data_IF_784663301356
#
_entry.id   IF_784663301356
#
_cell.length_a   1.000
_cell.length_b   1.000
_cell.length_c   1.000
_cell.angle_alpha   90.00
_cell.angle_beta   90.00
_cell.angle_gamma   90.00
#
_symmetry.space_group_name_H-M   'P 1'
#
loop_
_entity.id
_entity.type
_entity.pdbx_description
1 polymer ?
#
# COMPACT_ATOMS: atom_id res chain seq x y z
N UNK A 1 -25.29 10.04 6.61
CA UNK A 1 -24.13 9.49 7.17
C UNK A 1 -24.20 9.05 8.63
N UNK A 2 -24.68 7.77 8.85
CA UNK A 2 -24.96 7.78 10.49
C UNK A 2 -23.61 8.10 11.53
N UNK A 3 -23.72 8.71 12.54
CA UNK A 3 -22.70 8.68 13.45
C UNK A 3 -21.74 7.34 13.49
N UNK A 4 -20.85 7.66 13.49
CA UNK A 4 -19.43 6.50 13.76
C UNK A 4 -19.79 6.68 15.44
N UNK A 5 -19.94 5.48 15.56
CA UNK A 5 -19.78 5.51 17.49
C UNK A 5 -18.83 4.89 17.97
N UNK A 6 -17.29 5.60 18.27
CA UNK A 6 -16.21 4.92 18.90
C UNK A 6 -16.26 4.40 20.11
N UNK A 7 -16.71 3.13 20.08
CA UNK A 7 -16.48 1.78 20.31
C UNK A 7 -15.07 1.51 21.01
N UNK A 8 -14.39 0.94 21.86
CA UNK A 8 -12.95 0.25 22.02
C UNK A 8 -12.84 -0.73 20.57
N UNK A 9 -11.66 -0.52 20.07
CA UNK A 9 -11.15 -1.39 18.88
C UNK A 9 -10.11 -2.01 19.67
N UNK A 10 -9.82 -2.97 19.25
CA UNK A 10 -8.78 -4.12 19.20
C UNK A 10 -7.46 -3.96 18.36
N UNK A 11 -6.32 -3.80 18.80
CA UNK A 11 -5.40 -3.68 18.10
C UNK A 11 -4.24 -5.03 18.29
N UNK A 12 -3.89 -5.57 16.86
CA UNK A 12 -3.41 -6.48 16.77
C UNK A 12 -1.74 -5.85 16.09
N UNK A 13 -0.67 -5.55 16.43
CA UNK A 13 0.78 -5.32 15.45
C UNK A 13 0.97 -6.52 15.42
N UNK A 14 1.32 -6.58 13.71
CA UNK A 14 2.81 -7.61 13.15
C UNK A 14 3.63 -6.83 12.46
N UNK A 15 4.47 -7.55 12.57
CA UNK A 15 6.03 -6.73 12.04
C UNK A 15 5.94 -7.89 10.86
N UNK A 16 6.66 -6.97 9.76
CA UNK A 16 6.52 -7.32 8.29
C UNK A 16 7.22 -6.40 7.44
N UNK A 17 7.63 -7.05 6.42
CA UNK A 17 7.70 -6.26 5.17
C UNK A 17 7.07 -6.60 3.78
N UNK A 18 6.89 -5.83 3.05
CA UNK A 18 5.82 -5.38 2.33
C UNK A 18 6.76 -6.53 0.57
N UNK A 19 8.07 -6.61 1.00
CA UNK A 19 8.46 -7.03 -0.11
C UNK A 19 8.65 -8.48 -0.07
N UNK A 20 8.40 -9.36 1.60
CA UNK A 20 8.51 -10.05 1.58
C UNK A 20 6.94 -10.88 1.59
N UNK A 21 6.34 -11.64 0.37
CA UNK A 21 5.32 -12.33 -0.10
C UNK A 21 4.26 -12.85 1.02
N UNK A 22 5.32 -14.16 1.74
CA UNK A 22 4.84 -14.64 2.38
C UNK A 22 4.09 -14.21 4.13
N UNK A 23 4.95 -12.73 4.28
CA UNK A 23 4.59 -12.24 5.34
C UNK A 23 3.66 -11.71 5.57
N UNK A 24 3.37 -10.35 4.03
CA UNK A 24 1.69 -10.02 3.45
C UNK A 24 0.71 -11.24 3.73
N UNK A 25 0.55 -12.05 3.17
CA UNK A 25 -0.41 -12.84 2.83
C UNK A 25 -1.03 -13.58 4.68
N UNK A 26 0.48 -13.55 5.79
CA UNK A 26 0.19 -14.42 7.00
C UNK A 26 -0.68 -12.51 7.80
N UNK A 27 -0.18 -11.79 7.33
CA UNK A 27 -0.80 -10.63 7.76
C UNK A 27 -2.20 -10.06 7.21
N UNK A 28 -2.53 -10.59 5.92
CA UNK A 28 -3.82 -10.21 5.57
C UNK A 28 -4.80 -11.25 5.54
N UNK A 29 -4.16 -12.72 6.31
CA UNK A 29 -5.13 -13.63 6.44
C UNK A 29 -6.29 -13.25 7.68
N UNK A 30 -7.53 -13.79 6.96
CA UNK A 30 -8.90 -13.07 7.71
C UNK A 30 -9.30 -12.14 7.52
N UNK A 31 -8.58 -10.79 6.68
CA UNK A 31 -9.27 -9.11 6.88
C UNK A 31 -9.97 -8.82 5.82
N UNK A 32 -11.37 -8.82 5.66
CA UNK A 32 -12.38 -8.26 5.18
C UNK A 32 -11.94 -7.28 4.28
N UNK A 33 -11.14 -6.37 4.85
CA UNK A 33 -10.75 -5.16 4.10
C UNK A 33 -8.91 -4.78 4.65
N UNK A 34 -8.45 -4.81 3.14
CA UNK A 34 -6.86 -3.99 3.35
C UNK A 34 -6.81 -2.93 3.19
N UNK A 35 -6.62 -1.97 3.87
CA UNK A 35 -6.08 -0.66 3.65
C UNK A 35 -4.35 -0.25 3.46
N UNK A 36 -3.49 -0.52 1.80
CA UNK A 36 -2.63 -0.74 1.77
C UNK A 36 -2.13 0.93 1.49
N UNK A 37 -1.26 1.07 2.95
CA UNK A 37 -0.61 2.04 2.99
C UNK A 37 0.79 2.82 2.39
N UNK A 38 1.31 0.79 3.04
CA UNK A 38 2.83 1.17 2.58
C UNK A 38 3.18 1.25 1.73
N UNK A 39 4.21 2.00 1.60
CA UNK A 39 5.03 2.91 0.46
C UNK A 39 6.59 3.59 0.70
N UNK A 40 7.54 3.89 0.13
CA UNK A 40 8.85 3.97 0.30
C UNK A 40 8.61 5.39 -0.29
N UNK A 41 8.98 6.63 -0.14
CA UNK A 41 8.43 7.84 -0.45
C UNK A 41 10.04 8.58 -0.40
N UNK A 42 10.78 8.93 -1.52
CA UNK A 42 11.88 9.18 -1.76
C UNK A 42 12.13 10.83 -2.68
N UNK A 43 12.28 11.99 -2.08
CA UNK A 43 12.36 12.68 -3.54
C UNK A 43 13.98 13.58 -3.26
N UNK A 44 14.50 12.96 -2.29
CA UNK A 44 15.85 13.47 -2.13
C UNK A 44 16.92 12.58 -2.80
N UNK A 45 16.74 11.31 -3.41
CA UNK A 45 17.35 10.20 -3.93
C UNK A 45 18.76 10.10 -3.13
N UNK A 46 17.87 9.16 -1.77
CA UNK A 46 18.87 8.39 -1.01
C UNK A 46 18.37 6.77 -1.29
N UNK A 47 17.14 6.38 -1.26
CA UNK A 47 17.15 5.58 -2.16
C UNK A 47 17.56 4.67 -3.43
N UNK A 48 17.82 4.03 -3.34
CA UNK A 48 17.90 3.51 -4.71
C UNK A 48 16.38 3.20 -6.13
N UNK A 49 16.04 3.36 -6.79
CA UNK A 49 15.09 2.99 -7.94
C UNK A 49 14.57 1.82 -7.88
N UNK A 50 15.87 0.70 -7.89
CA UNK A 50 15.25 -0.69 -7.36
C UNK A 50 14.83 -0.98 -6.08
N UNK A 51 14.86 -0.44 -4.97
CA UNK A 51 14.27 -0.66 -3.66
C UNK A 51 13.07 0.08 -3.58
N UNK A 52 13.00 1.68 -4.26
CA UNK A 52 11.82 2.42 -4.44
C UNK A 52 10.29 1.13 -5.30
N UNK A 53 11.23 -0.03 -6.30
CA UNK A 53 10.39 -0.19 -7.19
C UNK A 53 10.29 -1.83 -6.00
N UNK A 54 11.23 -1.98 -5.88
CA UNK A 54 10.42 -3.04 -4.86
C UNK A 54 9.59 -2.93 -3.70
N UNK A 55 9.76 -1.96 -2.91
CA UNK A 55 8.30 -1.47 -1.97
C UNK A 55 7.59 -1.46 -2.59
N UNK A 56 7.38 0.00 -3.64
CA UNK A 56 6.36 0.67 -4.20
C UNK A 56 5.24 -0.90 -5.16
N UNK A 57 5.98 -1.11 -6.24
CA UNK A 57 5.77 -2.32 -6.81
C UNK A 57 5.15 -3.49 -6.91
N UNK A 58 6.95 -4.17 -6.59
CA UNK A 58 6.63 -5.50 -5.93
C UNK A 58 5.83 -5.71 -4.69
N UNK A 59 6.34 -4.56 -3.78
CA UNK A 59 5.43 -4.55 -2.33
C UNK A 59 3.48 -4.87 -2.66
N UNK A 60 3.14 -4.07 -3.73
CA UNK A 60 1.60 -3.85 -4.34
C UNK A 60 1.54 -4.89 -4.51
N UNK A 61 2.15 -5.52 -5.59
CA UNK A 61 1.72 -6.37 -5.95
C UNK A 61 1.55 -7.45 -4.91
N UNK A 62 2.17 -7.93 -4.14
CA UNK A 62 2.63 -9.03 -2.94
C UNK A 62 1.14 -8.85 -2.25
N UNK A 63 0.71 -7.76 -1.65
CA UNK A 63 -0.84 -7.25 -1.01
C UNK A 63 -1.66 -7.65 -1.65
N UNK A 64 -1.77 -7.31 -3.33
CA UNK A 64 -2.54 -7.82 -4.00
C UNK A 64 -2.91 -9.45 -4.21
N UNK A 65 -2.13 -10.35 -4.47
CA UNK A 65 -2.16 -11.35 -4.13
C UNK A 65 -2.59 -11.90 -3.70
N UNK A 66 -1.93 -11.26 -2.05
CA UNK A 66 -2.43 -12.08 -0.90
C UNK A 66 -3.89 -11.23 -0.37
N UNK A 67 -4.44 -10.66 -1.08
CA UNK A 67 -5.70 -10.30 -0.50
C UNK A 67 -6.74 -11.12 -2.12
N UNK A 68 -6.15 -11.95 -2.99
CA UNK A 68 -7.01 -12.79 -3.50
C UNK A 68 -6.59 -13.88 -3.36
N UNK A 69 -5.56 -14.45 -2.74
CA UNK A 69 -5.04 -15.79 -2.16
C UNK A 69 -5.78 -15.66 -0.73
N UNK A 70 -6.08 -14.91 -0.02
CA UNK A 70 -7.28 -15.28 1.10
C UNK A 70 -8.78 -14.73 1.59
N UNK A 71 -9.30 -14.60 -0.18
CA UNK A 71 -10.45 -13.98 -0.31
C UNK A 71 -10.80 -12.53 0.53
N UNK A 72 -9.98 -11.74 0.76
CA UNK A 72 -10.09 -10.64 1.04
C UNK A 72 -10.63 -9.56 -0.15
N UNK A 73 -12.10 -9.38 0.52
CA UNK A 73 -13.27 -8.42 -0.15
C UNK A 73 -13.03 -7.41 -1.04
N UNK A 74 -11.95 -6.49 -0.29
CA UNK A 74 -11.65 -5.08 -0.18
C UNK A 74 -10.45 -4.40 0.01
N UNK A 75 -9.83 -4.10 -1.23
CA UNK A 75 -8.31 -3.34 -1.05
C UNK A 75 -8.70 -1.63 -1.38
N UNK A 76 -8.00 -1.45 -0.67
CA UNK A 76 -8.04 0.26 -0.34
C UNK A 76 -6.76 0.60 -0.41
N UNK A 77 -6.14 1.38 -2.18
CA UNK A 77 -4.75 1.60 -2.12
C UNK A 77 -4.57 2.76 -2.50
N UNK A 78 -3.41 3.08 -1.50
CA UNK A 78 -3.00 4.70 -1.34
C UNK A 78 -1.87 5.10 -2.52
N UNK A 79 -2.35 5.79 -3.36
CA UNK A 79 -1.77 6.13 -4.37
C UNK A 79 -0.60 7.52 -3.86
N UNK A 80 0.26 8.45 -4.53
CA UNK A 80 0.65 8.85 -4.60
C UNK A 80 0.68 10.81 -5.54
N UNK A 81 0.72 11.52 -4.96
CA UNK A 81 0.58 12.85 -5.98
C UNK A 81 1.80 12.84 -6.96
N UNK A 82 2.83 11.90 -6.45
CA UNK A 82 4.02 11.97 -7.82
C UNK A 82 3.12 11.37 -8.90
N UNK A 83 2.59 10.54 -9.21
CA UNK A 83 1.77 10.15 -9.96
C UNK A 83 1.52 10.61 -11.22
N UNK A 84 1.29 11.99 -10.87
CA UNK A 84 0.72 13.11 -11.28
C UNK A 84 1.77 13.77 -12.42
N UNK A 85 2.68 13.62 -12.30
CA UNK A 85 3.97 14.42 -12.83
C UNK A 85 4.84 15.06 -11.94
N UNK A 86 6.36 15.68 -12.64
CA UNK A 86 6.28 15.71 -13.72
C UNK A 86 6.36 14.30 -14.72
N UNK A 87 5.61 14.87 -15.88
CA UNK A 87 5.83 13.53 -16.90
C UNK A 87 7.09 14.03 -17.74
N UNK A 88 7.38 12.70 -18.89
CA UNK A 88 8.28 13.07 -19.47
C UNK A 88 8.12 14.16 -20.64
N UNK A 89 7.02 14.70 -20.98
CA UNK A 89 6.57 15.50 -21.67
C UNK A 89 7.09 17.11 -21.58
N UNK A 90 7.25 17.19 -19.76
CA UNK A 90 6.93 18.67 -19.15
C UNK A 90 5.72 19.46 -19.02
N UNK A 91 4.59 18.49 -19.29
CA UNK A 91 3.45 19.21 -19.60
C UNK A 91 2.81 20.02 -18.34
N UNK A 92 2.35 21.04 -18.08
CA UNK A 92 1.57 21.55 -16.40
C UNK A 92 0.38 20.65 -16.00
N UNK A 93 0.78 20.67 -14.93
CA UNK A 93 -0.07 20.30 -13.75
C UNK A 93 -1.36 20.99 -14.27
N UNK A 94 -2.77 20.47 -14.31
CA UNK A 94 -3.73 21.15 -14.00
C UNK A 94 -4.93 20.23 -13.25
N UNK A 95 -5.37 21.11 -11.93
CA UNK A 95 -6.15 20.94 -10.75
C UNK A 95 -7.32 21.33 -11.18
#
# INVERSE_FOLDING_TARGET
>A
LEELKTGPVQVTAIQGDVTQAHEVAAAVAGAHVVVHTAGLVDVFGRASPETIYEVNVQGTKNVIEACVQTGTRFLVYTSSMEVVGPNIKGHPFYR
#
